data_IF_104564260294
#
_entry.id   IF_104564260294
#
_cell.length_a   1.000
_cell.length_b   1.000
_cell.length_c   1.000
_cell.angle_alpha   90.00
_cell.angle_beta   90.00
_cell.angle_gamma   90.00
#
_symmetry.space_group_name_H-M   'P 1'
#
loop_
_entity.id
_entity.type
_entity.pdbx_description
1 polymer ?
#
# COMPACT_ATOMS: atom_id res chain seq x y z
N UNK A 1 5.03 13.43 0.95
CA UNK A 1 4.21 13.01 1.53
C UNK A 1 4.14 11.29 1.14
N UNK A 2 3.89 10.88 0.78
CA UNK A 2 4.28 9.24 0.50
C UNK A 2 5.41 8.99 0.73
N UNK A 3 6.61 9.15 0.10
CA UNK A 3 7.48 8.62 0.50
C UNK A 3 8.31 8.60 1.59
N UNK A 4 8.19 9.87 2.58
CA UNK A 4 8.47 9.72 3.54
C UNK A 4 7.13 9.68 4.96
N UNK A 5 6.05 9.24 4.65
CA UNK A 5 5.05 8.61 5.07
C UNK A 5 5.42 7.97 6.23
N UNK A 6 5.21 7.96 7.55
CA UNK A 6 5.60 7.63 8.91
C UNK A 6 4.54 8.03 10.14
N UNK A 7 3.67 7.16 9.60
CA UNK A 7 2.47 6.78 10.93
C UNK A 7 2.62 5.49 11.51
N UNK A 8 2.49 5.93 12.71
CA UNK A 8 1.82 4.23 13.11
C UNK A 8 0.69 3.48 12.80
N UNK A 9 -0.12 4.13 11.84
CA UNK A 9 -1.13 3.38 11.57
C UNK A 9 -0.68 2.11 10.39
N UNK A 10 -1.74 1.21 9.76
CA UNK A 10 -1.18 -0.34 9.23
C UNK A 10 -1.47 0.52 7.75
N UNK A 11 -0.38 -0.15 6.64
CA UNK A 11 -0.70 0.20 5.54
C UNK A 11 -1.32 -1.03 5.34
N UNK A 12 -2.11 -0.64 3.88
CA UNK A 12 -2.58 -2.05 3.16
C UNK A 12 -2.47 -1.96 1.77
N UNK A 13 -2.25 -2.88 1.19
CA UNK A 13 -1.74 -2.71 -0.05
C UNK A 13 -3.27 -3.91 -0.82
N UNK A 14 -3.45 -3.15 -2.50
CA UNK A 14 -4.69 -4.28 -2.52
C UNK A 14 -3.48 -4.56 -4.05
N UNK A 15 -3.03 -5.84 -4.21
CA UNK A 15 -2.45 -6.64 -4.98
C UNK A 15 -3.07 -6.80 -6.47
N UNK A 16 -2.34 -6.95 -7.23
CA UNK A 16 -2.73 -6.91 -8.81
C UNK A 16 -3.25 -5.65 -9.19
N UNK A 17 -3.85 -4.96 -10.09
CA UNK A 17 -4.30 -3.43 -10.45
C UNK A 17 -6.19 -3.42 -10.01
N UNK A 18 -5.93 -1.80 -10.00
CA UNK A 18 -7.23 -1.39 -9.78
C UNK A 18 -7.27 -0.56 -10.59
N UNK A 19 -8.80 -0.30 -11.06
CA UNK A 19 -9.20 1.05 -11.71
C UNK A 19 -8.80 2.55 -11.03
N UNK A 20 -7.86 2.81 -11.38
CA UNK A 20 -7.58 4.30 -11.01
C UNK A 20 -8.31 5.63 -11.44
N UNK A 21 -9.73 5.00 -12.09
CA UNK A 21 -10.67 6.26 -12.35
C UNK A 21 -11.84 6.19 -11.80
N UNK A 22 -11.51 5.72 -10.05
CA UNK A 22 -12.60 5.57 -9.06
C UNK A 22 -11.48 6.31 -8.40
N UNK A 23 -12.69 7.28 -7.69
CA UNK A 23 -12.24 8.42 -6.42
C UNK A 23 -12.59 7.69 -5.20
N UNK A 24 -13.05 8.69 -4.49
CA UNK A 24 -12.92 8.57 -3.04
C UNK A 24 -13.94 7.41 -2.90
N UNK A 25 -15.33 7.54 -2.90
CA UNK A 25 -16.02 7.02 -2.35
C UNK A 25 -16.27 5.61 -3.56
N UNK A 26 -15.33 4.99 -4.83
CA UNK A 26 -15.16 4.04 -5.07
C UNK A 26 -14.11 3.15 -4.70
N UNK A 27 -13.35 4.14 -4.01
CA UNK A 27 -12.13 2.95 -3.45
C UNK A 27 -12.74 3.07 -2.03
N UNK A 28 -13.44 3.87 -1.44
CA UNK A 28 -13.56 3.55 0.15
C UNK A 28 -14.70 2.35 -0.24
N UNK A 29 -15.42 2.48 -0.95
CA UNK A 29 -16.62 1.27 -1.55
C UNK A 29 -15.58 -0.37 -1.58
N UNK A 30 -14.43 -0.29 -2.47
CA UNK A 30 -13.46 -1.17 -2.65
C UNK A 30 -12.90 -2.00 -1.50
N UNK A 31 -12.55 -0.87 -1.05
CA UNK A 31 -12.02 -1.24 0.56
C UNK A 31 -13.45 -2.23 1.18
N UNK A 32 -14.45 -1.97 1.49
CA UNK A 32 -15.70 -2.22 2.31
C UNK A 32 -16.01 -3.42 1.47
N UNK A 33 -16.23 -3.33 0.37
CA UNK A 33 -16.72 -4.67 -0.21
C UNK A 33 -16.24 -5.54 -0.64
N UNK A 34 -14.89 -5.57 -1.16
CA UNK A 34 -13.97 -6.46 -1.66
C UNK A 34 -12.83 -7.18 -0.63
N UNK A 35 -12.76 -6.01 0.04
CA UNK A 35 -11.65 -6.23 1.16
C UNK A 35 -11.94 -6.79 2.47
N UNK A 36 -13.73 -6.67 2.83
CA UNK A 36 -14.25 -6.41 3.74
C UNK A 36 -13.42 -6.18 4.92
N UNK A 37 -12.50 -4.87 4.92
CA UNK A 37 -12.09 -4.13 6.04
C UNK A 37 -13.11 -2.26 5.98
N UNK A 38 -12.47 -1.90 6.90
CA UNK A 38 -13.43 -0.81 7.45
C UNK A 38 -12.61 0.38 7.00
N UNK A 39 -13.13 1.22 5.68
CA UNK A 39 -12.36 2.54 5.14
C UNK A 39 -12.37 3.55 6.21
N UNK A 40 -13.01 3.59 7.25
CA UNK A 40 -13.15 4.52 8.43
C UNK A 40 -12.33 4.89 9.23
N UNK A 41 -11.32 3.73 8.74
CA UNK A 41 -10.47 3.55 10.15
C UNK A 41 -8.91 3.86 9.63
N UNK A 42 -7.99 4.45 10.72
CA UNK A 42 -7.04 5.24 10.84
C UNK A 42 -5.60 4.49 9.69
N UNK A 43 -5.68 3.59 8.73
CA UNK A 43 -4.91 3.09 7.56
C UNK A 43 -4.83 3.48 6.12
N UNK A 44 -3.98 3.24 5.88
CA UNK A 44 -3.65 3.69 4.23
C UNK A 44 -3.57 2.93 3.66
N UNK A 45 -4.84 2.73 2.71
CA UNK A 45 -4.80 1.69 1.86
C UNK A 45 -4.10 2.08 0.42
N UNK A 46 -3.21 1.34 -0.45
CA UNK A 46 -2.83 1.47 -1.51
C UNK A 46 -3.49 1.22 -2.65
N UNK A 47 -3.55 1.70 -3.91
CA UNK A 47 -4.06 1.14 -5.51
C UNK A 47 -3.07 1.18 -6.85
N UNK A 48 -3.53 0.38 -6.98
CA UNK A 48 -2.07 0.74 -8.25
C UNK A 48 -3.13 0.17 -9.55
N UNK A 49 -2.76 1.25 -10.99
CA UNK A 49 -2.99 0.89 -12.30
C UNK A 49 -2.70 -0.47 -12.92
N UNK A 50 -3.27 -0.33 -13.81
CA UNK A 50 -2.55 -1.51 -15.10
C UNK A 50 -1.17 -0.87 -15.31
N UNK A 51 -1.01 0.20 -15.54
CA UNK A 51 0.27 1.02 -15.57
C UNK A 51 0.84 0.80 -14.36
N UNK A 52 2.25 0.85 -13.94
CA UNK A 52 2.53 0.45 -12.68
C UNK A 52 3.37 1.75 -12.31
N UNK A 53 3.56 2.69 -13.40
CA UNK A 53 4.00 4.26 -12.76
C UNK A 53 3.10 4.95 -12.03
N UNK A 54 1.89 4.80 -11.71
CA UNK A 54 0.86 5.75 -10.67
C UNK A 54 0.09 4.90 -9.69
N UNK A 55 0.17 5.39 -8.66
CA UNK A 55 -0.83 4.93 -7.58
C UNK A 55 -1.40 5.83 -7.12
N UNK A 56 -2.89 5.37 -6.08
CA UNK A 56 -3.72 6.08 -5.43
C UNK A 56 -3.58 5.72 -3.89
N UNK A 57 -3.63 6.34 -3.12
CA UNK A 57 -3.71 6.13 -1.35
C UNK A 57 -4.76 6.87 -1.01
N UNK A 58 -5.75 5.98 0.03
CA UNK A 58 -7.05 6.29 0.65
C UNK A 58 -6.45 6.71 1.97
N UNK A 59 -6.53 7.61 2.50
CA UNK A 59 -6.73 7.41 3.74
C UNK A 59 -7.17 8.57 4.60
N UNK A 60 -7.71 8.07 5.54
CA UNK A 60 -9.03 8.41 6.57
C UNK A 60 -8.49 9.30 7.81
N UNK A 61 -8.62 10.21 7.85
CA UNK A 61 -8.10 11.15 8.77
C UNK A 61 -9.11 11.90 9.94
N UNK A 62 -10.05 11.25 10.04
CA UNK A 62 -10.99 11.47 11.37
C UNK A 62 -12.47 12.19 11.02
N UNK A 63 -12.16 13.17 9.68
CA UNK A 63 -12.93 13.95 9.72
C UNK A 63 -12.95 14.24 7.69
N UNK A 64 -12.60 13.35 7.74
CA UNK A 64 -12.62 13.64 6.06
C UNK A 64 -11.69 12.37 5.67
N UNK A 65 -11.66 11.83 3.84
CA UNK A 65 -10.90 11.33 3.08
C UNK A 65 -9.79 12.32 2.82
N UNK A 66 -8.44 11.73 2.87
CA UNK A 66 -7.22 12.48 1.91
C UNK A 66 -6.97 10.95 1.12
N UNK A 67 -7.47 11.63 0.01
CA UNK A 67 -6.85 10.62 -1.41
C UNK A 67 -5.32 11.52 -1.79
N UNK A 68 -4.39 10.82 -2.28
CA UNK A 68 -3.38 10.75 -3.19
C UNK A 68 -2.94 10.43 -4.31
N UNK A 69 -2.28 10.77 -5.09
CA UNK A 69 -2.43 10.20 -6.67
C UNK A 69 -1.23 10.99 -6.63
N UNK A 70 0.02 9.56 -6.98
CA UNK A 70 1.01 9.56 -7.36
C UNK A 70 1.49 9.14 -8.67
N UNK A 71 1.79 10.00 -9.91
CA UNK A 71 2.46 9.71 -10.97
C UNK A 71 3.98 9.41 -11.00
N UNK A 72 4.59 7.99 -11.62
CA UNK A 72 6.32 8.59 -11.36
C UNK A 72 6.52 9.05 -12.71
N UNK A 73 7.50 9.87 -12.91
CA UNK A 73 7.51 10.20 -14.24
C UNK A 73 8.83 9.30 -14.85
N UNK A 74 9.37 8.81 -14.63
CA UNK A 74 10.80 7.56 -14.55
C UNK A 74 10.29 6.72 -13.57
N UNK A 75 10.56 5.26 -14.30
CA UNK A 75 10.45 3.91 -14.32
C UNK A 75 9.08 3.35 -13.64
N UNK A 76 8.75 2.47 -12.49
CA UNK A 76 7.60 1.72 -12.02
C UNK A 76 7.62 0.97 -10.90
N UNK A 77 6.65 1.02 -10.06
CA UNK A 77 6.52 0.70 -8.47
C UNK A 77 6.36 -1.35 -8.88
N UNK A 78 6.94 -1.74 -8.21
CA UNK A 78 6.81 -2.95 -8.27
C UNK A 78 5.81 -3.74 -7.29
N UNK A 79 5.11 -3.86 -8.04
CA UNK A 79 3.71 -3.77 -7.12
C UNK A 79 2.93 -5.47 -7.25
N UNK A 80 2.71 -5.75 -6.20
CA UNK A 80 2.48 -7.34 -5.98
C UNK A 80 1.40 -8.01 -6.98
N UNK A 81 1.48 -9.06 -7.18
CA UNK A 81 0.54 -9.59 -7.90
C UNK A 81 0.27 -11.25 -7.67
N UNK A 82 -0.06 -11.30 -6.32
CA UNK A 82 -0.07 -12.17 -5.59
C UNK A 82 -1.95 -12.47 -5.96
N UNK A 83 -2.43 -13.37 -5.59
CA UNK A 83 -4.38 -14.11 -5.14
C UNK A 83 -4.81 -13.89 -4.35
N UNK A 84 -3.91 -12.66 -3.27
CA UNK A 84 -4.48 -12.39 -2.65
C UNK A 84 -4.79 -11.00 -2.29
N UNK A 85 -6.06 -10.94 -2.13
CA UNK A 85 -7.16 -9.26 -2.54
C UNK A 85 -6.44 -8.14 -1.71
N UNK A 86 -5.88 -8.25 -1.02
CA UNK A 86 -4.93 -7.30 0.12
C UNK A 86 -3.87 -7.67 0.60
N UNK A 87 -2.92 -6.81 1.05
CA UNK A 87 -1.79 -7.50 2.30
C UNK A 87 -1.41 -6.57 2.93
N UNK A 88 -1.47 -6.33 4.08
CA UNK A 88 -0.44 -5.46 5.05
C UNK A 88 0.89 -5.66 4.85
N UNK A 89 1.55 -4.22 5.01
CA UNK A 89 2.53 -4.18 4.79
C UNK A 89 3.49 -3.29 6.07
N UNK A 90 4.68 -3.76 5.83
CA UNK A 90 5.85 -3.60 7.10
C UNK A 90 5.91 -2.32 6.91
N UNK A 91 6.75 -1.02 7.58
CA UNK A 91 7.41 -0.28 6.89
C UNK A 91 8.49 0.27 6.32
N UNK A 92 9.15 -1.35 6.70
CA UNK A 92 10.34 -1.42 5.74
C UNK A 92 9.46 -1.75 4.62
N UNK A 93 9.01 -3.01 4.34
CA UNK A 93 7.95 -3.19 2.58
C UNK A 93 7.23 -2.07 1.96
N UNK A 94 7.02 -1.02 2.99
CA UNK A 94 6.63 0.62 2.26
C UNK A 94 7.44 1.49 1.34
N UNK A 95 8.79 1.04 2.39
CA UNK A 95 9.56 1.99 1.94
C UNK A 95 10.27 1.56 0.50
N UNK A 96 10.46 -0.27 0.79
CA UNK A 96 10.81 -0.34 -1.03
C UNK A 96 9.86 -0.50 -1.90
N UNK A 97 8.51 -0.19 -1.94
CA UNK A 97 7.69 0.11 -2.78
C UNK A 97 7.99 1.35 -3.36
N UNK A 98 8.21 2.08 -2.39
CA UNK A 98 8.36 3.61 -3.13
C UNK A 98 9.75 4.02 -3.61
N UNK A 99 10.41 2.90 -3.12
CA UNK A 99 12.13 3.11 -3.83
C UNK A 99 11.89 2.38 -4.92
N UNK A 100 10.85 1.86 -5.72
CA UNK A 100 11.04 1.25 -6.89
C UNK A 100 11.15 -0.35 -6.56
N UNK A 101 11.53 -1.11 -5.49
CA UNK A 101 12.14 -2.25 -5.16
C UNK A 101 10.85 -2.90 -5.10
N UNK A 102 10.75 -4.33 -5.15
CA UNK A 102 9.86 -5.31 -4.67
C UNK A 102 9.64 -5.30 -2.70
N UNK A 103 8.29 -5.41 -2.55
CA UNK A 103 7.79 -5.89 -1.03
C UNK A 103 8.70 -6.78 -0.48
N UNK A 104 8.80 -8.19 -1.58
CA UNK A 104 9.75 -8.97 -0.98
C UNK A 104 11.35 -8.90 -1.78
N UNK A 105 11.93 -8.88 -0.65
CA UNK A 105 13.83 -9.21 -1.19
C UNK A 105 14.29 -10.31 -0.48
N UNK A 106 14.13 -11.40 -1.10
CA UNK A 106 14.86 -12.28 -0.89
C UNK A 106 16.25 -12.56 -0.07
N UNK A 107 17.15 -11.58 -0.49
CA UNK A 107 18.55 -11.32 0.32
C UNK A 107 18.12 -10.19 1.55
N UNK A 108 17.21 -10.24 1.84
CA UNK A 108 17.02 -9.09 2.82
C UNK A 108 17.06 -10.20 4.46
N UNK A 109 18.00 -9.62 4.83
CA UNK A 109 17.83 -10.07 6.60
C UNK A 109 16.44 -10.28 7.15
N UNK A 110 16.45 -11.16 7.86
CA UNK A 110 14.91 -11.55 8.31
C UNK A 110 15.32 -11.26 9.66
N UNK A 111 13.90 -10.41 10.13
CA UNK A 111 13.95 -10.62 11.87
C UNK A 111 13.97 -11.76 12.41
N UNK A 112 14.64 -11.81 13.18
CA UNK A 112 14.83 -13.10 13.98
C UNK A 112 14.14 -12.91 15.83
N UNK A 113 13.36 -13.62 16.32
CA UNK A 113 12.83 -13.71 17.06
C UNK A 113 13.03 -15.14 18.29
N UNK A 114 13.64 -14.61 19.60
CA UNK A 114 14.26 -16.12 20.03
C UNK A 114 15.32 -16.55 20.04
N UNK A 115 16.26 -15.79 18.91
CA UNK A 115 17.18 -16.20 19.06
C UNK A 115 18.29 -15.59 20.10
N UNK A 116 19.16 -16.96 20.39
CA UNK A 116 20.26 -16.36 21.26
C UNK A 116 20.95 -16.13 21.06
N UNK A 117 22.00 -15.32 21.32
CA UNK A 117 23.06 -14.80 21.06
C UNK A 117 24.25 -15.72 21.83
N UNK A 118 24.95 -16.35 21.29
CA UNK A 118 25.90 -17.32 21.28
C UNK A 118 27.32 -16.60 21.44
#
# INVERSE_FOLDING_TARGET
MLNDFSCSCPVYIACGYTDLRRGIDGLANLVKSQFQMDPFQRALFLFCGRRRDRLKALYWEGDGFLLLYKRLESGSFQWPRSTEEVQALTPQQYRWLMEGLKTEQPKANKAVSGLSII
#
